data_IF_576325578861
#
_entry.id   IF_576325578861
#
_cell.length_a   1.000
_cell.length_b   1.000
_cell.length_c   1.000
_cell.angle_alpha   90.00
_cell.angle_beta   90.00
_cell.angle_gamma   90.00
#
_symmetry.space_group_name_H-M   'P 1'
#
loop_
_entity.id
_entity.type
_entity.pdbx_description
1 polymer ?
#
# COMPACT_ATOMS: atom_id res chain seq x y z
N UNK A 1 -10.71 0.32 6.58
CA UNK A 1 -11.36 0.40 7.81
C UNK A 1 -11.27 -0.62 8.91
N UNK A 2 -11.93 -1.80 8.10
CA UNK A 2 -11.79 -3.15 9.00
C UNK A 2 -10.03 -3.13 9.17
N UNK A 3 -9.37 -3.29 8.30
CA UNK A 3 -7.57 -3.71 8.63
C UNK A 3 -7.65 -2.74 10.16
N UNK A 4 -7.69 -1.29 9.71
CA UNK A 4 -7.16 -0.43 10.79
C UNK A 4 -7.54 -1.08 11.91
N UNK A 5 -9.41 -1.46 12.02
CA UNK A 5 -9.72 -1.54 13.13
C UNK A 5 -9.08 -3.35 14.26
N UNK A 6 -8.44 -4.00 13.10
CA UNK A 6 -7.93 -5.16 13.59
C UNK A 6 -6.42 -5.26 13.83
N UNK A 7 -5.94 -4.24 13.15
CA UNK A 7 -4.60 -3.73 13.79
C UNK A 7 -4.43 -3.44 14.93
N UNK A 8 -5.44 -2.34 15.44
CA UNK A 8 -5.80 -2.03 16.72
C UNK A 8 -6.12 -2.61 17.82
N UNK A 9 -6.38 -3.82 17.65
CA UNK A 9 -7.17 -4.96 18.61
C UNK A 9 -8.84 -4.61 18.54
N UNK A 10 -9.58 -3.96 17.38
CA UNK A 10 -10.29 -3.40 17.56
C UNK A 10 -11.77 -4.58 17.07
N UNK A 11 -11.36 -5.34 16.41
CA UNK A 11 -11.86 -6.46 15.29
C UNK A 11 -11.21 -7.93 15.78
N UNK A 12 -12.23 -8.57 15.53
CA UNK A 12 -11.22 -10.50 15.81
C UNK A 12 -10.98 -10.86 14.15
N UNK A 13 -9.85 -11.97 14.17
CA UNK A 13 -10.13 -12.64 13.11
C UNK A 13 -11.35 -12.81 12.24
N UNK A 14 -12.21 -13.58 12.79
CA UNK A 14 -13.60 -14.39 12.87
C UNK A 14 -14.18 -13.10 12.30
N UNK A 15 -13.92 -11.75 12.60
CA UNK A 15 -15.05 -10.53 12.22
C UNK A 15 -14.12 -9.99 10.66
N UNK A 16 -12.87 -10.04 10.67
CA UNK A 16 -12.70 -10.17 9.24
C UNK A 16 -12.96 -10.94 8.44
N UNK A 17 -12.87 -12.07 8.35
CA UNK A 17 -13.47 -13.48 7.47
C UNK A 17 -14.57 -12.96 7.13
N UNK A 18 -15.56 -12.72 8.27
CA UNK A 18 -16.96 -12.49 8.49
C UNK A 18 -17.10 -11.28 6.75
N UNK A 19 -16.61 -10.31 7.26
CA UNK A 19 -16.71 -9.24 6.42
C UNK A 19 -15.80 -9.00 5.15
N UNK A 20 -15.01 -10.15 5.12
CA UNK A 20 -14.14 -10.14 3.60
C UNK A 20 -15.56 -10.77 2.94
N UNK A 21 -15.74 -12.01 3.43
CA UNK A 21 -16.86 -12.77 2.36
C UNK A 21 -18.18 -12.24 2.15
N UNK A 22 -18.58 -11.66 3.18
CA UNK A 22 -19.90 -10.68 2.95
C UNK A 22 -19.75 -9.42 1.56
N UNK A 23 -18.46 -8.82 1.50
CA UNK A 23 -17.79 -8.18 0.83
C UNK A 23 -17.71 -8.37 -0.55
N UNK A 24 -17.43 -9.55 -0.59
CA UNK A 24 -17.53 -10.21 -1.84
C UNK A 24 -18.15 -11.43 -2.58
N UNK A 25 -19.07 -11.82 -1.73
CA UNK A 25 -20.49 -12.46 -2.24
C UNK A 25 -20.33 -12.51 -3.48
N UNK A 26 -20.92 -11.18 -4.10
CA UNK A 26 -21.43 -11.02 -5.53
C UNK A 26 -20.52 -11.10 -6.52
N UNK A 27 -19.16 -10.72 -6.29
CA UNK A 27 -17.99 -10.41 -6.75
C UNK A 27 -17.83 -12.02 -7.12
N UNK A 28 -18.09 -12.77 -6.54
CA UNK A 28 -17.55 -14.59 -6.14
C UNK A 28 -18.47 -15.21 -7.26
N UNK A 29 -19.24 -14.92 -6.97
CA UNK A 29 -20.65 -15.76 -8.02
C UNK A 29 -20.34 -15.60 -9.23
N UNK A 30 -19.91 -13.85 -9.49
CA UNK A 30 -19.69 -13.81 -11.21
C UNK A 30 -18.92 -14.08 -11.51
N UNK A 31 -17.53 -14.48 -10.89
CA UNK A 31 -16.30 -15.10 -11.66
C UNK A 31 -16.29 -16.01 -12.35
N UNK A 32 -16.11 -16.14 -13.63
CA UNK A 32 -15.99 -17.26 -14.40
C UNK A 32 -14.43 -17.42 -14.76
N UNK A 33 -13.69 -16.10 -14.65
CA UNK A 33 -12.26 -16.31 -15.08
C UNK A 33 -11.51 -17.32 -14.38
N UNK A 34 -10.15 -18.21 -14.47
CA UNK A 34 -9.68 -19.03 -13.47
C UNK A 34 -8.79 -18.52 -12.66
N UNK A 35 -8.17 -16.84 -12.42
CA UNK A 35 -7.61 -16.43 -11.86
C UNK A 35 -8.61 -15.13 -11.23
N UNK A 36 -8.61 -14.71 -10.32
CA UNK A 36 -9.50 -13.64 -9.53
C UNK A 36 -8.02 -12.58 -8.61
N UNK A 37 -7.93 -11.61 -9.49
CA UNK A 37 -6.65 -10.86 -8.82
C UNK A 37 -7.63 -9.66 -8.20
N UNK A 38 -7.38 -9.26 -7.30
CA UNK A 38 -7.40 -8.14 -6.26
C UNK A 38 -6.46 -7.48 -6.12
N UNK A 39 -6.96 -5.49 -6.50
CA UNK A 39 -6.45 -4.70 -5.71
C UNK A 39 -6.45 -4.27 -4.78
N UNK A 40 -6.59 -4.17 -3.81
CA UNK A 40 -7.13 -3.12 -2.88
C UNK A 40 -6.16 -2.80 -1.71
N UNK A 41 -5.89 -1.40 -1.37
CA UNK A 41 -5.38 -0.94 -1.04
C UNK A 41 -5.51 -0.59 1.13
N UNK A 42 -7.07 -1.57 0.70
CA UNK A 42 -8.03 -1.40 2.31
C UNK A 42 -7.44 -2.90 2.99
N UNK A 43 -6.33 -3.76 2.08
CA UNK A 43 -6.30 -5.72 3.11
C UNK A 43 -5.19 -5.13 3.12
N UNK A 44 -4.76 -4.75 3.73
CA UNK A 44 -3.06 -4.37 4.73
C UNK A 44 -2.97 -5.53 5.86
N UNK A 45 -4.47 -5.50 6.83
CA UNK A 45 -4.74 -6.38 7.92
C UNK A 45 -5.16 -7.18 7.58
N UNK A 46 -5.36 -7.61 6.39
CA UNK A 46 -5.88 -9.44 6.01
C UNK A 46 -4.76 -10.53 6.08
N UNK A 47 -3.70 -9.86 6.25
CA UNK A 47 -2.61 -11.28 5.84
C UNK A 47 -2.88 -12.47 7.11
N UNK A 48 -2.94 -12.13 7.74
CA UNK A 48 -3.68 -13.48 9.04
C UNK A 48 -4.85 -14.01 8.54
N UNK A 49 -5.36 -14.08 7.89
CA UNK A 49 -7.06 -14.39 7.29
C UNK A 49 -6.82 -14.89 5.93
N UNK A 50 -6.51 -14.15 4.93
CA UNK A 50 -6.74 -14.65 3.54
C UNK A 50 -6.27 -15.84 3.37
N UNK A 51 -5.05 -16.53 4.11
CA UNK A 51 -4.25 -17.73 3.75
C UNK A 51 -5.75 -18.74 3.96
N UNK A 52 -6.28 -18.41 5.20
CA UNK A 52 -7.94 -19.76 5.55
C UNK A 52 -8.66 -19.58 4.52
N UNK A 53 -8.38 -18.33 3.50
CA UNK A 53 -10.03 -18.24 2.63
C UNK A 53 -9.65 -18.69 1.36
N UNK A 54 -7.99 -18.86 0.54
CA UNK A 54 -7.99 -19.26 -0.71
C UNK A 54 -6.68 -20.49 -0.49
N UNK A 55 -6.72 -20.96 -1.30
CA UNK A 55 -5.94 -21.89 -1.56
C UNK A 55 -5.51 -22.18 -2.67
N UNK A 56 -4.82 -21.94 -3.77
CA UNK A 56 -3.61 -21.19 -3.24
C UNK A 56 -4.09 -19.96 -3.39
N UNK A 57 -3.55 -19.27 -2.91
CA UNK A 57 -3.09 -18.00 -2.55
C UNK A 57 -1.65 -17.27 -2.59
N UNK A 58 -1.69 -16.19 -3.54
CA UNK A 58 -0.25 -15.55 -3.49
C UNK A 58 -0.89 -13.71 -3.48
N UNK A 59 0.39 -13.25 -2.90
CA UNK A 59 0.54 -11.81 -2.51
C UNK A 59 1.87 -10.70 -3.16
N UNK A 60 1.37 -10.18 -4.08
CA UNK A 60 1.91 -9.03 -4.72
C UNK A 60 1.89 -8.13 -3.74
N UNK A 61 3.32 -7.97 -3.01
CA UNK A 61 3.41 -6.23 -2.05
C UNK A 61 4.15 -5.20 -3.62
N UNK A 62 3.42 -4.68 -4.52
CA UNK A 62 4.11 -3.74 -4.92
C UNK A 62 4.36 -1.96 -3.86
N UNK A 63 6.00 -2.31 -3.53
CA UNK A 63 6.50 -0.97 -2.85
C UNK A 63 6.80 0.35 -3.79
N UNK A 64 6.91 1.52 -3.15
CA UNK A 64 7.46 2.69 -4.19
C UNK A 64 7.91 3.27 -3.32
N UNK A 65 9.06 4.18 -4.08
CA UNK A 65 9.83 5.10 -3.06
C UNK A 65 9.26 6.08 -2.25
N UNK A 66 9.35 5.75 -1.24
CA UNK A 66 8.69 7.04 -0.02
C UNK A 66 8.25 8.12 -0.64
N UNK A 67 9.78 8.95 -1.02
CA UNK A 67 9.81 10.03 -1.68
C UNK A 67 8.66 10.55 -2.54
N UNK A 68 8.81 9.89 -3.84
CA UNK A 68 8.06 9.85 -5.02
C UNK A 68 6.56 9.61 -4.22
N UNK A 69 6.15 8.31 -3.18
CA UNK A 69 4.50 8.03 -2.75
C UNK A 69 3.95 9.54 -2.16
N UNK A 70 5.39 10.38 -0.95
CA UNK A 70 4.69 10.87 -0.23
C UNK A 70 3.62 12.17 -1.16
N UNK A 71 4.59 12.34 -1.82
CA UNK A 71 4.48 13.91 -3.06
C UNK A 71 3.23 12.97 -4.05
N UNK A 72 3.17 12.11 -4.27
CA UNK A 72 2.00 11.84 -5.13
C UNK A 72 0.61 11.93 -4.30
N UNK A 73 0.96 11.53 -2.73
CA UNK A 73 0.02 11.21 -2.07
C UNK A 73 -0.67 13.03 -1.34
N UNK A 74 0.82 13.79 -1.71
CA UNK A 74 0.01 15.69 -1.01
C UNK A 74 -0.66 15.83 -2.65
N UNK A 75 -0.13 15.62 -4.08
CA UNK A 75 -0.90 15.83 -4.98
C UNK A 75 -1.98 15.49 -5.18
N UNK A 76 -2.36 14.25 -4.76
CA UNK A 76 -3.60 13.53 -4.65
C UNK A 76 -4.56 14.62 -4.09
N UNK A 77 -4.14 15.22 -3.12
CA UNK A 77 -5.58 16.04 -1.73
C UNK A 77 -5.79 15.22 -1.05
N UNK A 78 -5.27 14.09 -0.20
CA UNK A 78 -5.67 13.61 0.69
C UNK A 78 -5.82 13.92 2.26
N UNK A 79 -5.15 15.30 2.10
CA UNK A 79 -5.13 16.42 2.98
C UNK A 79 -6.27 18.00 2.68
N UNK A 80 -7.20 17.94 1.46
CA UNK A 80 -7.60 18.73 0.92
C UNK A 80 -9.34 18.92 2.12
N UNK A 81 -9.51 20.11 2.31
CA UNK A 81 -10.92 20.31 2.43
C UNK A 81 -11.50 19.69 3.62
N UNK A 82 -12.79 18.90 3.35
CA UNK A 82 -13.69 17.98 4.44
C UNK A 82 -12.72 17.34 4.58
N UNK A 83 -11.68 16.38 4.28
CA UNK A 83 -11.11 15.30 4.21
C UNK A 83 -9.94 15.64 5.14
N UNK A 84 -9.68 17.04 5.22
CA UNK A 84 -8.37 17.24 6.52
C UNK A 84 -9.41 16.94 7.77
N UNK A 85 -9.98 17.42 7.91
CA UNK A 85 -10.94 17.76 9.30
C UNK A 85 -11.17 16.04 9.59
N UNK A 86 -11.65 15.27 8.48
CA UNK A 86 -11.90 13.91 8.38
C UNK A 86 -11.11 12.75 8.47
N UNK A 87 -9.70 13.24 8.13
CA UNK A 87 -8.24 12.54 8.67
C UNK A 87 -8.40 12.91 10.16
N UNK A 88 -8.08 13.64 11.12
CA UNK A 88 -8.03 14.06 12.36
C UNK A 88 -9.07 13.23 13.44
N UNK A 89 -10.24 13.06 13.03
CA UNK A 89 -11.17 12.59 13.65
C UNK A 89 -11.51 11.36 13.31
N UNK A 90 -11.56 10.94 11.87
CA UNK A 90 -12.33 9.55 11.43
C UNK A 90 -11.65 8.69 11.81
N UNK A 91 -11.21 6.77 11.31
CA UNK A 91 -10.74 5.85 11.51
C UNK A 91 -9.99 5.05 10.35
N UNK A 92 -10.97 5.79 9.22
CA UNK A 92 -10.30 5.37 8.16
C UNK A 92 -8.95 5.70 7.57
N UNK A 93 -8.26 6.32 8.12
CA UNK A 93 -6.66 6.68 7.86
C UNK A 93 -6.17 5.85 9.36
N UNK A 94 -4.98 5.01 9.36
CA UNK A 94 -4.19 4.59 10.43
C UNK A 94 -3.39 5.51 10.78
N UNK A 95 -3.55 5.21 12.61
CA UNK A 95 -2.57 6.54 13.07
C UNK A 95 -1.51 5.91 14.17
N UNK A 96 -0.78 6.60 14.69
CA UNK A 96 0.47 5.74 15.66
C UNK A 96 -0.96 5.86 17.03
N UNK A 97 -1.79 6.25 17.29
CA UNK A 97 -2.39 6.29 18.82
C UNK A 97 -3.46 4.98 18.51
N UNK A 98 -3.96 4.43 17.21
CA UNK A 98 -3.98 3.35 17.14
C UNK A 98 -4.21 1.57 17.55
N UNK A 99 -2.11 2.02 17.56
CA UNK A 99 -1.42 0.83 17.39
C UNK A 99 -0.84 0.70 18.85
N UNK A 100 -0.61 2.41 19.12
CA UNK A 100 0.06 2.14 20.81
C UNK A 100 -0.99 3.09 21.39
N UNK A 101 -0.77 3.13 22.58
CA UNK A 101 -1.39 3.61 23.60
C UNK A 101 -0.99 5.08 23.84
N UNK A 102 0.67 4.57 23.69
CA UNK A 102 1.80 6.21 24.16
C UNK A 102 2.46 6.31 22.56
N UNK A 103 1.99 6.09 21.35
CA UNK A 103 2.79 6.85 20.28
C UNK A 103 4.57 7.49 20.58
N UNK A 104 5.20 7.15 20.11
CA UNK A 104 6.30 8.18 20.68
C UNK A 104 6.23 9.44 19.93
N UNK A 105 4.93 9.57 19.07
CA UNK A 105 4.38 11.02 18.04
C UNK A 105 3.19 10.78 17.76
N UNK A 106 2.34 11.50 18.05
CA UNK A 106 0.85 11.39 17.94
C UNK A 106 0.48 12.12 16.22
N UNK A 107 -0.41 11.49 15.66
CA UNK A 107 -0.87 11.59 14.30
C UNK A 107 -0.45 13.50 14.01
N UNK A 108 -1.88 14.16 15.20
CA UNK A 108 -1.82 15.54 15.26
C UNK A 108 -0.69 15.91 15.33
N UNK A 109 0.39 15.69 15.75
CA UNK A 109 2.01 16.60 15.90
C UNK A 109 2.59 16.68 14.71
N UNK A 110 2.33 15.72 13.55
CA UNK A 110 3.28 15.55 12.57
C UNK A 110 2.58 16.15 11.61
N UNK A 111 3.44 17.14 10.70
CA UNK A 111 2.83 17.69 9.72
C UNK A 111 2.63 16.66 8.32
N UNK A 112 1.78 16.96 7.22
CA UNK A 112 1.40 16.48 6.68
C UNK A 112 2.34 15.02 5.82
N UNK A 113 3.48 15.62 5.40
CA UNK A 113 4.00 14.67 4.43
C UNK A 113 4.75 13.81 5.53
N UNK A 114 4.86 14.02 6.61
CA UNK A 114 5.40 13.09 7.68
C UNK A 114 4.56 12.24 8.11
N UNK A 115 2.90 12.71 8.07
CA UNK A 115 2.13 11.27 8.49
C UNK A 115 1.82 10.60 7.25
N UNK A 116 2.43 10.71 5.81
CA UNK A 116 2.01 9.39 4.76
C UNK A 116 3.64 9.02 4.90
N UNK A 117 4.61 9.67 5.40
CA UNK A 117 5.49 8.82 5.32
C UNK A 117 5.66 7.65 6.54
N UNK A 118 4.80 8.09 7.82
CA UNK A 118 4.38 7.12 8.88
C UNK A 118 3.75 6.35 8.19
N UNK A 119 2.92 6.52 7.57
CA UNK A 119 1.66 5.60 6.90
C UNK A 119 2.58 4.70 5.68
N UNK A 120 3.60 5.34 4.94
CA UNK A 120 3.91 4.41 4.14
C UNK A 120 4.80 3.01 5.01
N UNK A 121 5.46 3.57 5.87
CA UNK A 121 6.85 2.91 6.49
C UNK A 121 5.78 1.74 7.37
N UNK A 122 4.66 2.35 8.30
CA UNK A 122 3.37 0.90 9.09
C UNK A 122 3.13 0.40 7.94
N UNK A 123 2.14 0.29 6.61
CA UNK A 123 1.94 -0.40 6.01
C UNK A 123 2.54 -1.03 5.00
N UNK A 124 3.92 -0.96 5.13
CA UNK A 124 4.47 -2.01 4.54
C UNK A 124 5.22 -2.44 5.37
N UNK A 125 5.84 -1.83 6.15
CA UNK A 125 6.42 -2.97 7.35
C UNK A 125 4.75 -4.20 7.65
N UNK A 126 3.32 -3.96 8.00
CA UNK A 126 2.45 -4.52 8.25
C UNK A 126 2.76 -5.84 7.24
N UNK A 127 2.17 -5.57 5.47
CA UNK A 127 2.10 -6.34 4.78
C UNK A 127 3.73 -7.42 4.36
N UNK A 128 4.97 -6.82 4.91
CA UNK A 128 5.97 -6.89 4.77
C UNK A 128 6.31 -8.55 5.58
N UNK A 129 5.37 -8.33 6.25
CA UNK A 129 5.36 -9.88 7.16
C UNK A 129 4.88 -10.81 6.62
N UNK A 130 4.62 -10.93 5.44
CA UNK A 130 4.29 -11.72 4.05
C UNK A 130 5.07 -12.60 3.94
N UNK A 131 6.37 -12.26 3.71
CA UNK A 131 7.26 -12.84 3.43
C UNK A 131 7.62 -14.31 4.20
N UNK A 132 7.43 -14.08 5.62
CA UNK A 132 7.58 -15.26 6.49
C UNK A 132 6.08 -16.08 6.51
N UNK A 133 5.06 -14.84 6.35
CA UNK A 133 4.12 -16.24 6.05
C UNK A 133 3.73 -17.09 5.11
N UNK A 134 4.04 -16.56 4.22
CA UNK A 134 3.74 -17.27 3.08
C UNK A 134 4.76 -17.72 2.10
N UNK A 135 6.23 -17.46 2.61
CA UNK A 135 7.15 -17.74 1.33
C UNK A 135 6.96 -17.85 -0.32
N UNK A 136 7.14 -18.43 -0.49
CA UNK A 136 7.15 -18.38 -2.01
C UNK A 136 6.10 -17.93 -2.67
N UNK A 137 4.96 -17.85 -1.79
CA UNK A 137 3.18 -17.59 -2.51
C UNK A 137 3.31 -16.05 -2.27
N UNK A 138 4.42 -15.12 -1.87
CA UNK A 138 4.64 -13.71 -1.26
C UNK A 138 5.55 -13.67 -2.42
N UNK A 139 5.32 -11.97 -3.06
CA UNK A 139 6.56 -11.97 -3.86
C UNK A 139 6.65 -10.17 -3.48
N UNK A 140 7.92 -9.24 -2.79
CA UNK A 140 7.77 -7.79 -3.42
C UNK A 140 8.55 -7.55 -3.58
N UNK A 141 7.82 -6.21 -4.72
CA UNK A 141 8.30 -5.77 -6.72
C UNK A 141 8.28 -4.07 -5.78
N UNK A 142 9.46 -3.10 -7.02
CA UNK A 142 9.67 -1.87 -6.41
C UNK A 142 8.38 -1.77 -7.87
N UNK A 143 7.88 -0.76 -7.47
CA UNK A 143 6.59 0.05 -8.21
C UNK A 143 7.44 0.51 -10.09
N UNK A 144 8.96 1.08 -9.57
CA UNK A 144 9.45 1.40 -10.67
C UNK A 144 10.03 0.09 -11.78
N UNK A 145 10.30 -1.07 -10.88
CA UNK A 145 10.94 -2.17 -11.35
C UNK A 145 9.78 -2.84 -12.06
N UNK A 146 8.56 -2.94 -11.54
CA UNK A 146 7.08 -3.48 -12.82
C UNK A 146 6.29 -2.00 -13.97
N UNK A 147 7.25 -0.97 -13.89
CA UNK A 147 6.60 -0.09 -14.56
C UNK A 147 7.98 0.23 -15.65
N UNK A 148 9.01 -0.69 -15.51
CA UNK A 148 10.03 -0.32 -16.19
C UNK A 148 9.79 -0.24 -17.88
N UNK A 149 10.58 0.85 -18.53
CA UNK A 149 10.61 1.60 -20.00
C UNK A 149 10.45 0.22 -20.70
N UNK A 150 11.06 -1.17 -20.04
CA UNK A 150 11.68 -2.69 -20.85
C UNK A 150 10.69 -3.48 -20.68
N UNK A 151 9.88 -3.31 -20.11
CA UNK A 151 8.21 -4.44 -19.27
C UNK A 151 9.09 -5.46 -18.79
N UNK A 152 10.17 -5.78 -18.36
CA UNK A 152 10.78 -6.81 -17.80
C UNK A 152 10.00 -7.27 -16.46
N UNK A 153 9.84 -6.17 -15.66
CA UNK A 153 9.42 -6.20 -14.58
C UNK A 153 7.77 -6.99 -14.22
N UNK A 154 7.08 -6.27 -15.25
CA UNK A 154 5.91 -6.92 -15.26
C UNK A 154 5.90 -8.01 -16.29
N UNK A 155 6.85 -8.64 -16.98
CA UNK A 155 6.94 -9.59 -17.49
C UNK A 155 6.73 -10.77 -16.48
N UNK A 156 8.18 -10.56 -15.81
CA UNK A 156 8.57 -11.64 -14.76
C UNK A 156 7.24 -11.68 -13.13
N UNK A 157 7.13 -10.87 -13.56
CA UNK A 157 5.64 -10.63 -12.28
C UNK A 157 4.60 -11.66 -13.31
N UNK A 158 3.93 -11.51 -13.92
CA UNK A 158 3.00 -12.07 -14.82
C UNK A 158 3.51 -13.25 -14.98
N UNK A 159 4.86 -13.71 -15.01
CA UNK A 159 5.31 -15.22 -15.01
C UNK A 159 5.14 -15.97 -13.53
N UNK A 160 5.80 -15.17 -12.28
CA UNK A 160 5.58 -15.39 -11.02
C UNK A 160 4.35 -15.51 -10.61
N UNK A 161 3.05 -15.17 -10.70
CA UNK A 161 1.84 -15.14 -10.71
C UNK A 161 1.26 -16.60 -11.45
N UNK A 162 1.48 -16.61 -12.65
CA UNK A 162 1.39 -18.38 -13.18
C UNK A 162 0.34 -17.97 -14.57
N UNK A 163 1.04 -16.90 -14.95
CA UNK A 163 0.28 -16.00 -15.95
C UNK A 163 1.69 -16.17 -17.61
N UNK A 164 0.21 -16.27 -18.64
CA UNK A 164 1.84 -16.14 -19.73
C UNK A 164 2.17 -14.66 -20.35
N UNK A 165 3.11 -13.90 -20.39
CA UNK A 165 3.18 -12.35 -20.20
C UNK A 165 2.78 -12.41 -21.83
N UNK A 166 2.06 -10.62 -22.13
CA UNK A 166 1.49 -10.30 -23.37
C UNK A 166 2.06 -9.15 -23.64
N UNK A 167 2.54 -8.90 -25.00
CA UNK A 167 3.57 -7.84 -25.65
C UNK A 167 2.22 -6.63 -25.36
N UNK A 168 0.79 -7.00 -26.25
CA UNK A 168 0.00 -6.30 -25.84
C UNK A 168 -0.10 -5.53 -24.97
N UNK A 169 -0.20 -6.25 -23.71
CA UNK A 169 -0.65 -5.84 -22.35
C UNK A 169 0.49 -5.30 -21.42
N UNK A 170 1.74 -5.51 -22.10
CA UNK A 170 2.79 -4.81 -21.15
C UNK A 170 2.77 -3.59 -22.19
N UNK A 171 2.87 -3.17 -22.91
CA UNK A 171 2.89 -2.04 -24.06
C UNK A 171 1.70 -1.21 -23.56
N UNK A 172 0.26 -1.84 -23.56
CA UNK A 172 -0.66 -0.88 -22.73
C UNK A 172 -0.34 -0.45 -21.41
N UNK A 173 0.61 -1.11 -21.35
CA UNK A 173 0.89 -0.52 -19.24
C UNK A 173 1.72 0.44 -19.44
N UNK A 174 2.69 0.39 -20.19
CA UNK A 174 3.69 1.50 -20.85
C UNK A 174 3.38 2.79 -21.40
N UNK A 175 2.64 2.78 -21.85
CA UNK A 175 1.85 3.86 -22.71
C UNK A 175 0.93 4.63 -21.69
N UNK A 176 0.01 3.88 -20.72
CA UNK A 176 -1.00 4.82 -20.05
C UNK A 176 -0.94 4.47 -18.76
N UNK A 177 0.00 6.11 -18.37
CA UNK A 177 0.45 6.70 -16.82
C UNK A 177 -1.01 6.69 -16.27
N UNK A 178 -1.27 5.51 -15.66
CA UNK A 178 -2.69 5.18 -14.77
C UNK A 178 -3.14 6.34 -13.98
N UNK A 179 -1.78 6.39 -13.27
CA UNK A 179 -1.96 7.29 -11.87
C UNK A 179 -0.94 8.68 -12.00
N UNK A 180 -1.09 9.39 -12.79
CA UNK A 180 -0.63 10.73 -13.46
C UNK A 180 -1.45 11.54 -12.31
N UNK A 181 -0.87 12.26 -11.39
CA UNK A 181 -1.13 13.42 -10.72
C UNK A 181 -1.03 14.40 -11.38
N UNK A 182 -2.79 15.43 -11.36
CA UNK A 182 -2.51 16.59 -12.49
C UNK A 182 -2.32 17.61 -11.43
N UNK A 183 -2.01 17.16 -10.27
CA UNK A 183 -1.24 18.89 -9.79
C UNK A 183 -0.54 18.36 -9.58
N UNK A 184 0.25 19.46 -9.25
CA UNK A 184 1.94 19.51 -9.39
C UNK A 184 2.41 20.73 -8.02
N UNK A 185 1.38 21.11 -6.96
CA UNK A 185 1.46 22.09 -6.51
C UNK A 185 2.62 21.47 -4.85
N UNK A 186 2.41 20.10 -4.63
CA UNK A 186 3.59 19.93 -3.30
C UNK A 186 5.15 19.36 -4.30
N UNK A 187 6.18 20.06 -3.91
CA UNK A 187 7.69 20.34 -4.36
C UNK A 187 8.24 18.93 -5.02
N UNK A 188 8.96 18.82 -5.61
CA UNK A 188 10.56 17.88 -5.68
C UNK A 188 10.78 17.62 -4.79
N UNK A 189 10.85 16.11 -4.61
CA UNK A 189 12.24 15.99 -3.06
C UNK A 189 13.50 17.00 -3.26
N UNK A 190 14.05 17.35 -4.49
CA UNK A 190 15.28 18.11 -3.84
C UNK A 190 14.94 19.60 -3.53
N UNK A 191 13.45 19.86 -4.03
CA UNK A 191 13.29 21.57 -3.51
C UNK A 191 12.66 21.46 -2.24
N UNK A 192 12.17 20.21 -1.75
CA UNK A 192 11.83 20.60 -0.72
C UNK A 192 12.74 20.88 0.92
N UNK A 193 12.45 21.74 1.42
CA UNK A 193 13.21 22.11 2.98
C UNK A 193 13.57 20.92 2.98
N UNK A 194 14.35 21.43 4.55
CA UNK A 194 15.51 20.04 4.70
C UNK A 194 14.81 19.60 6.23
N UNK A 195 13.47 20.27 6.98
CA UNK A 195 12.75 20.36 7.75
C UNK A 195 12.06 18.66 7.80
N UNK A 196 11.12 19.38 6.58
CA UNK A 196 10.54 18.05 5.52
C UNK A 196 11.13 17.30 5.24
N UNK A 197 12.27 17.06 4.72
CA UNK A 197 13.23 16.09 3.87
C UNK A 197 13.62 15.19 5.54
N UNK A 198 13.82 15.48 6.59
CA UNK A 198 14.71 15.50 8.27
C UNK A 198 12.84 14.40 8.18
N UNK A 199 12.14 15.10 8.52
CA UNK A 199 10.53 14.46 9.02
C UNK A 199 10.32 13.04 7.91
N UNK A 200 10.26 13.10 6.80
CA UNK A 200 9.90 11.71 5.33
C UNK A 200 10.89 10.72 6.15
N UNK A 201 12.50 11.26 6.13
CA UNK A 201 13.85 10.37 6.33
C UNK A 201 13.50 9.41 7.83
N UNK A 202 13.17 10.46 8.69
CA UNK A 202 12.99 10.00 10.45
C UNK A 202 12.04 8.86 10.25
N UNK A 203 10.72 9.06 9.24
CA UNK A 203 10.26 7.70 9.24
C UNK A 203 9.66 6.13 8.55
N UNK A 204 11.70 6.50 7.35
CA UNK A 204 11.14 5.70 6.35
C UNK A 204 12.80 5.14 6.01
N UNK A 205 13.15 6.27 6.51
CA UNK A 205 15.02 5.68 5.84
C UNK A 205 15.17 4.47 6.42
N UNK A 206 14.87 3.34 7.39
CA UNK A 206 15.66 1.78 7.50
C UNK A 206 14.64 1.17 6.64
N UNK A 207 13.28 1.24 6.41
CA UNK A 207 12.71 0.22 5.38
C UNK A 207 13.14 0.61 3.93
N UNK A 208 13.67 2.05 3.98
CA UNK A 208 13.34 2.47 2.49
C UNK A 208 15.12 1.54 1.97
N UNK A 209 16.14 1.79 2.89
CA UNK A 209 17.76 0.96 2.81
C UNK A 209 17.13 -0.53 2.22
N UNK A 210 16.02 -1.16 3.56
CA UNK A 210 15.60 -2.94 3.14
C UNK A 210 15.39 -2.98 1.65
N UNK A 211 14.18 -2.08 1.08
CA UNK A 211 13.60 -1.74 0.03
C UNK A 211 14.20 -1.69 -1.11
N UNK A 212 15.41 -1.10 -1.36
CA UNK A 212 16.83 -1.09 -2.05
C UNK A 212 16.31 0.68 -3.13
N UNK A 213 15.65 1.69 -1.66
CA UNK A 213 15.80 2.92 -2.16
C UNK A 213 16.72 4.06 -1.70
N UNK A 214 17.86 3.20 -0.54
CA UNK A 214 18.55 3.84 0.15
C UNK A 214 19.77 4.12 -0.57
#
# INVERSE_FOLDING_TARGET
VWSNRYLSGRASRETLIRKYVAARKRAFADITAPIYIESNPFLHGFLDVLPDLFSPLKIVHVVRDPRTYVRSCMNFGDFRGLKKLASNYTSWMLKPEMLSPRPARRWREMIEPERMAWRWNTLNREIGRGAQLLGDHYKRVRFEDVLSSDGEGLAELTRWIGLEPSDHHIDHARTRRMNASRDHGFPKWDALDDDTRSAILLQTQELMSDYGYG
#
